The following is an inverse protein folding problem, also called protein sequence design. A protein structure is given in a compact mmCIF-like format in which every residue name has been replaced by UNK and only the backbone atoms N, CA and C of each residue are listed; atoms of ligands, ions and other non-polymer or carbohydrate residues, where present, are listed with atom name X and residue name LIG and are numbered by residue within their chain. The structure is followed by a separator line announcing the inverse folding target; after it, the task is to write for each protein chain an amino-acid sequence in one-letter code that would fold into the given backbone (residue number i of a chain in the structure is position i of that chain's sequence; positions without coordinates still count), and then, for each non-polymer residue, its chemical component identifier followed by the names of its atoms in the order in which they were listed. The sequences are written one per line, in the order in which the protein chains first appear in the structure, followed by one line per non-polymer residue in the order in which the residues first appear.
data_IF_985005296127
#
_entry.id   IF_985005296127
#
_cell.length_a   1.000
_cell.length_b   1.000
_cell.length_c   1.000
_cell.angle_alpha   90.00
_cell.angle_beta   90.00
_cell.angle_gamma   90.00
#
_symmetry.space_group_name_H-M   'P 1'
#
loop_
_entity.id
_entity.type
_entity.pdbx_description
1 polymer ?
#
# COMPACT_ATOMS: atom_id res chain seq x y z
N UNK A 1 -7.88 -3.47 -16.80
CA UNK A 1 -6.72 -3.40 -17.37
C UNK A 1 -5.96 -2.89 -16.37
N UNK A 2 -4.49 -4.01 -16.47
CA UNK A 2 -3.46 -4.01 -15.81
C UNK A 2 -2.42 -2.48 -15.93
N UNK A 3 -2.26 -1.83 -15.30
CA UNK A 3 -1.88 -0.62 -15.37
C UNK A 3 0.09 -1.10 -14.96
N UNK A 4 0.70 -1.82 -15.29
CA UNK A 4 1.95 -2.26 -14.95
C UNK A 4 3.16 -1.09 -15.89
N UNK A 5 3.10 -0.93 -17.17
CA UNK A 5 3.55 0.52 -17.75
C UNK A 5 3.31 1.55 -17.17
N UNK A 6 2.24 1.65 -16.16
CA UNK A 6 1.91 3.29 -15.31
C UNK A 6 3.12 3.44 -14.62
N UNK A 7 3.93 4.84 -14.82
CA UNK A 7 5.09 4.89 -13.36
C UNK A 7 4.30 5.55 -11.97
N UNK A 8 5.07 5.11 -11.20
CA UNK A 8 4.41 4.77 -10.14
C UNK A 8 4.16 6.06 -9.04
N UNK A 9 4.28 6.86 -9.64
CA UNK A 9 4.12 8.37 -9.30
C UNK A 9 2.67 8.26 -9.78
N UNK A 10 2.30 8.26 -10.84
CA UNK A 10 0.85 7.82 -11.97
C UNK A 10 0.03 7.25 -10.90
N UNK A 11 0.86 5.81 -10.58
CA UNK A 11 -0.09 4.96 -9.83
C UNK A 11 -1.25 5.77 -8.26
N UNK A 12 0.24 6.18 -7.48
CA UNK A 12 -0.06 6.97 -6.08
C UNK A 12 -1.22 8.50 -6.64
N UNK A 13 -0.67 9.14 -7.56
CA UNK A 13 -1.63 9.98 -8.42
C UNK A 13 -3.32 9.68 -8.13
N UNK A 14 -3.25 8.78 -9.16
CA UNK A 14 -4.75 7.85 -9.79
C UNK A 14 -5.54 7.81 -8.19
N UNK A 15 -5.08 6.80 -7.33
CA UNK A 15 -4.92 6.77 -6.23
C UNK A 15 -5.62 8.09 -5.13
N UNK A 16 -5.00 8.71 -5.15
CA UNK A 16 -4.96 9.81 -4.40
C UNK A 16 -6.45 10.58 -4.92
N UNK A 17 -6.41 11.04 -6.39
CA UNK A 17 -7.21 11.30 -7.25
C UNK A 17 -9.25 10.71 -6.72
N UNK A 18 -8.88 9.65 -6.04
CA UNK A 18 -10.28 9.37 -5.70
C UNK A 18 -10.03 9.10 -3.44
N UNK A 19 -9.85 10.24 -3.08
CA UNK A 19 -10.22 10.19 -1.28
C UNK A 19 -11.64 9.83 -1.18
N UNK A 20 -11.72 8.93 -0.41
CA UNK A 20 -13.12 8.68 -0.06
C UNK A 20 -13.65 9.76 1.27
N UNK A 21 -12.47 10.40 1.73
CA UNK A 21 -12.84 10.93 2.55
C UNK A 21 -13.27 12.62 2.50
N UNK A 22 -13.55 12.80 0.75
CA UNK A 22 -13.87 14.20 0.62
C UNK A 22 -15.19 14.07 0.11
N UNK A 23 -15.76 12.41 0.42
CA UNK A 23 -17.28 12.33 -0.13
C UNK A 23 -17.98 11.69 1.16
N UNK A 24 -17.52 11.66 2.42
CA UNK A 24 -17.94 11.89 3.49
C UNK A 24 -17.87 12.45 4.66
N UNK A 25 -18.95 13.10 5.21
CA UNK A 25 -18.33 13.83 6.50
C UNK A 25 -19.10 13.10 7.66
N UNK A 26 -17.68 13.06 8.95
CA UNK A 26 -17.99 12.35 9.85
C UNK A 26 -18.57 13.32 10.89
N UNK A 27 -19.35 13.29 11.93
CA UNK A 27 -19.66 14.19 12.94
C UNK A 27 -19.76 13.63 14.18
N UNK A 28 -19.01 13.85 15.28
CA UNK A 28 -18.77 13.25 16.76
C UNK A 28 -20.06 13.46 17.35
N UNK A 29 -20.24 12.67 18.45
CA UNK A 29 -21.46 12.86 19.47
C UNK A 29 -22.24 14.33 19.68
N UNK A 30 -21.44 15.10 19.52
CA UNK A 30 -21.93 16.38 20.16
C UNK A 30 -22.20 17.22 18.27
N UNK A 31 -22.15 16.63 17.46
CA UNK A 31 -22.21 17.10 16.07
C UNK A 31 -20.90 18.01 15.27
N UNK A 32 -20.11 18.22 16.21
CA UNK A 32 -18.66 18.58 15.83
C UNK A 32 -18.20 17.97 14.21
N UNK A 33 -17.37 18.40 13.18
CA UNK A 33 -17.29 17.81 12.09
C UNK A 33 -15.57 17.22 12.08
N UNK A 34 -15.55 16.02 12.19
CA UNK A 34 -14.52 14.81 12.76
C UNK A 34 -13.70 14.67 11.22
N UNK A 35 -12.55 15.15 11.14
CA UNK A 35 -11.90 14.84 9.86
C UNK A 35 -11.84 13.36 9.99
N UNK A 36 -12.16 12.41 8.92
CA UNK A 36 -11.68 10.84 8.62
C UNK A 36 -10.49 10.46 8.69
N UNK A 37 -9.13 11.68 8.30
CA UNK A 37 -8.17 11.36 8.45
C UNK A 37 -7.86 10.97 9.82
N UNK A 38 -8.09 11.83 11.30
CA UNK A 38 -7.65 11.83 11.98
C UNK A 38 -7.79 10.83 13.46
N UNK A 39 -9.12 9.80 12.40
CA UNK A 39 -9.75 8.33 13.15
C UNK A 39 -8.40 7.49 13.27
N UNK A 40 -8.78 6.64 14.08
CA UNK A 40 -8.19 5.08 14.51
C UNK A 40 -8.24 4.49 13.66
N UNK A 41 -7.23 3.86 12.50
CA UNK A 41 -7.33 2.68 12.00
C UNK A 41 -7.86 1.38 12.46
N UNK A 42 -8.20 0.62 11.55
CA UNK A 42 -8.62 -0.99 12.11
C UNK A 42 -8.29 -1.57 12.93
N UNK A 43 -6.74 -1.56 12.62
CA UNK A 43 -5.09 -2.18 13.07
C UNK A 43 -4.68 -1.47 13.83
N UNK A 44 -3.88 -2.46 14.89
CA UNK A 44 -3.20 -1.69 16.06
C UNK A 44 -2.07 -1.00 15.61
N UNK A 45 -1.84 0.29 15.51
CA UNK A 45 -0.65 1.26 15.46
C UNK A 45 0.32 1.02 16.38
N UNK A 46 0.30 0.28 17.26
CA UNK A 46 1.36 -0.16 18.63
C UNK A 46 1.52 -1.08 18.18
N UNK A 47 1.33 -2.26 17.88
CA UNK A 47 1.61 -3.51 17.51
C UNK A 47 3.65 -3.63 17.24
N UNK A 48 3.94 -4.31 17.63
CA UNK A 48 5.25 -4.76 17.06
C UNK A 48 5.40 -5.16 15.38
N UNK A 49 4.35 -5.73 15.01
CA UNK A 49 4.17 -5.84 13.31
C UNK A 49 2.83 -5.48 13.17
N UNK A 50 2.62 -4.87 12.67
CA UNK A 50 0.94 -4.54 11.99
C UNK A 50 0.48 -5.32 11.13
N UNK A 51 -0.36 -6.28 11.49
CA UNK A 51 -1.26 -6.86 10.68
C UNK A 51 -2.04 -6.25 9.82
N UNK A 52 -1.74 -6.20 8.23
CA UNK A 52 -2.79 -5.22 7.13
C UNK A 52 -3.52 -6.80 6.79
N UNK A 53 -4.50 -6.98 6.66
CA UNK A 53 -5.98 -7.50 6.20
C UNK A 53 -6.41 -7.39 4.61
N UNK A 54 -6.70 -8.27 3.99
CA UNK A 54 -6.96 -7.24 2.67
C UNK A 54 -8.28 -6.21 2.78
N UNK A 55 -9.07 -6.72 3.99
CA UNK A 55 -10.24 -5.36 4.08
C UNK A 55 -9.88 -4.05 4.15
N UNK A 56 -8.34 -4.46 4.96
CA UNK A 56 -7.74 -3.41 5.63
C UNK A 56 -6.49 -2.41 4.26
N UNK A 57 -6.10 -3.26 3.48
CA UNK A 57 -4.99 -2.92 2.61
C UNK A 57 -5.12 -1.42 1.60
N UNK A 58 -6.32 -1.26 1.57
CA UNK A 58 -6.51 -0.17 0.61
C UNK A 58 -7.03 1.43 1.59
N UNK A 59 -7.39 1.31 2.84
CA UNK A 59 -6.84 2.13 3.61
C UNK A 59 -6.23 2.35 4.45
N UNK A 60 -5.01 1.12 4.32
CA UNK A 60 -3.31 1.67 4.83
C UNK A 60 -2.46 2.15 3.73
N UNK A 61 -2.85 2.00 2.59
CA UNK A 61 -2.38 2.16 1.18
C UNK A 61 -2.66 4.21 1.26
N UNK A 62 -3.56 4.71 1.62
CA UNK A 62 -4.10 5.68 2.05
C UNK A 62 -3.42 6.22 2.57
N UNK A 63 -3.65 5.93 4.09
CA UNK A 63 -3.33 6.44 5.21
C UNK A 63 -1.86 6.70 5.34
N UNK A 64 -1.06 5.98 4.85
CA UNK A 64 0.68 5.80 4.48
C UNK A 64 0.97 7.07 3.77
N UNK A 65 0.54 7.35 2.99
CA UNK A 65 0.56 7.84 2.12
C UNK A 65 0.13 9.67 2.24
N UNK A 66 -1.06 9.66 3.07
CA UNK A 66 -1.20 11.04 3.58
C UNK A 66 -0.71 11.48 4.90
N UNK A 67 -0.26 10.24 5.27
CA UNK A 67 -0.05 11.09 7.06
C UNK A 67 0.72 9.48 6.93
N UNK A 68 2.48 10.09 6.21
CA UNK A 68 3.54 9.38 6.50
C UNK A 68 4.31 9.37 8.05
N UNK A 69 3.96 10.12 9.02
CA UNK A 69 4.92 10.12 10.32
C UNK A 69 3.95 9.41 11.12
N UNK A 70 2.43 8.79 10.75
CA UNK A 70 2.03 7.67 11.36
C UNK A 70 3.13 6.26 11.35
N UNK A 71 3.87 6.73 10.51
CA UNK A 71 4.14 5.01 10.18
C UNK A 71 5.33 4.66 9.91
N UNK A 72 6.10 5.90 10.06
CA UNK A 72 7.85 5.90 10.09
C UNK A 72 8.05 5.11 10.79
N UNK A 73 8.84 4.09 10.50
CA UNK A 73 9.89 2.64 11.31
C UNK A 73 9.08 2.06 11.67
N UNK A 74 7.51 2.10 11.56
CA UNK A 74 6.54 0.82 11.96
C UNK A 74 6.69 0.08 10.81
N UNK A 75 6.57 -1.77 11.58
CA UNK A 75 6.54 -2.47 10.67
C UNK A 75 5.63 -2.86 9.86
N UNK A 76 4.57 -3.69 9.32
CA UNK A 76 3.80 -4.28 8.46
C UNK A 76 3.94 -5.75 8.40
N UNK A 77 2.92 -5.94 8.05
CA UNK A 77 2.91 -7.77 7.27
C UNK A 77 1.03 -7.99 6.89
N UNK A 78 1.93 -8.32 5.37
CA UNK A 78 0.38 -8.07 4.27
C UNK A 78 0.82 -9.04 3.16
N UNK A 79 -0.79 -9.49 2.82
CA UNK A 79 -0.64 -10.32 1.68
C UNK A 79 -0.35 -9.53 0.57
N UNK A 80 0.61 -9.97 -0.70
CA UNK A 80 0.60 -9.02 -1.73
C UNK A 80 1.17 -9.86 -2.73
N UNK A 81 0.72 -9.52 -4.23
CA UNK A 81 1.35 -9.80 -5.45
C UNK A 81 2.80 -8.96 -5.67
N UNK A 82 3.85 -9.66 -6.23
CA UNK A 82 5.13 -9.39 -6.29
C UNK A 82 5.48 -8.61 -7.98
N UNK A 83 5.72 -7.30 -7.88
CA UNK A 83 5.96 -6.81 -9.06
C UNK A 83 7.14 -6.07 -9.49
N UNK A 84 7.75 -7.04 -10.53
CA UNK A 84 9.03 -6.35 -10.79
C UNK A 84 9.46 -6.14 -11.91
N UNK A 85 10.22 -4.97 -12.50
CA UNK A 85 10.42 -4.31 -13.31
C UNK A 85 12.07 -3.96 -13.92
N UNK A 86 12.40 -4.43 -15.05
CA UNK A 86 13.53 -4.15 -15.69
C UNK A 86 14.16 -2.61 -15.38
N UNK A 87 13.34 -1.58 -15.46
CA UNK A 87 13.26 0.09 -14.88
C UNK A 87 13.82 -0.31 -13.40
N UNK A 88 13.56 -1.08 -12.90
CA UNK A 88 13.74 -1.42 -11.16
C UNK A 88 15.16 -1.77 -10.96
N UNK A 89 16.18 -0.74 -10.07
CA UNK A 89 17.66 -1.40 -9.76
C UNK A 89 17.69 -3.06 -8.99
N UNK A 90 18.74 -3.24 -8.84
CA UNK A 90 18.27 -4.61 -8.48
C UNK A 90 18.13 -4.53 -6.68
N UNK A 91 17.30 -5.47 -5.81
CA UNK A 91 16.99 -5.91 -4.69
C UNK A 91 15.68 -4.61 -4.62
N UNK A 92 15.23 -4.57 -5.70
CA UNK A 92 13.72 -3.87 -5.90
C UNK A 92 12.80 -4.07 -6.66
N UNK A 93 11.84 -4.11 -5.67
CA UNK A 93 9.97 -4.61 -6.25
C UNK A 93 8.98 -3.56 -5.82
N UNK A 94 7.78 -3.96 -6.29
CA UNK A 94 6.63 -3.68 -5.33
C UNK A 94 6.31 -5.07 -5.06
N UNK A 95 5.77 -4.66 -3.94
CA UNK A 95 4.42 -5.88 -2.69
C UNK A 95 3.58 -4.96 -3.02
N UNK A 96 2.64 -5.25 -3.91
CA UNK A 96 0.88 -4.88 -4.23
C UNK A 96 0.04 -5.52 -4.36
N UNK A 97 -1.40 -4.92 -4.53
CA UNK A 97 -2.46 -5.37 -4.81
C UNK A 97 -3.16 -4.87 -5.75
N UNK A 98 -4.06 -5.47 -6.62
CA UNK A 98 -4.86 -4.71 -7.50
C UNK A 98 -6.33 -4.50 -6.48
N UNK A 99 -6.18 -2.91 -7.19
CA UNK A 99 -7.38 -2.42 -6.09
C UNK A 99 -8.38 -1.60 -6.67
N UNK A 100 -9.74 -1.84 -6.42
CA UNK A 100 -11.20 -1.10 -7.24
C UNK A 100 -11.70 -0.33 -6.24
N UNK A 101 -12.32 0.99 -6.65
CA UNK A 101 -12.86 2.03 -6.03
C UNK A 101 -13.69 2.07 -6.04
N UNK A 102 -14.85 1.65 -7.50
CA UNK A 102 -16.22 1.43 -7.34
C UNK A 102 -16.57 0.68 -8.76
N UNK A 103 -15.44 0.49 -9.57
CA UNK A 103 -15.89 -0.61 -10.81
C UNK A 103 -15.07 -1.17 -11.48
N UNK A 104 -15.21 -2.19 -12.00
CA UNK A 104 -14.11 -2.81 -12.82
C UNK A 104 -13.13 -1.96 -13.38
N UNK A 105 -13.77 -1.66 -13.88
CA UNK A 105 -12.91 0.03 -15.14
C UNK A 105 -11.50 0.69 -13.91
N UNK A 106 -11.95 0.57 -13.03
CA UNK A 106 -10.94 1.11 -11.87
C UNK A 106 -9.78 0.88 -11.19
N UNK A 107 -9.88 -0.23 -11.81
CA UNK A 107 -9.02 -1.37 -11.04
C UNK A 107 -7.25 -1.38 -11.57
N UNK A 108 -6.77 -0.88 -10.61
CA UNK A 108 -5.48 -0.23 -10.46
C UNK A 108 -4.36 -1.29 -9.68
N UNK A 109 -2.99 -1.24 -10.00
CA UNK A 109 -2.24 -2.24 -9.01
C UNK A 109 -1.54 -1.27 -7.83
N UNK A 110 -1.53 -1.26 -6.67
CA UNK A 110 -1.26 0.29 -6.08
C UNK A 110 0.02 -0.54 -4.98
N UNK A 111 0.73 0.05 -4.55
CA UNK A 111 1.92 -0.51 -3.69
C UNK A 111 2.97 0.17 -3.91
N UNK A 112 4.32 0.07 -2.56
CA UNK A 112 4.78 0.97 -2.36
C UNK A 112 5.99 0.58 -2.70
N UNK A 113 7.67 1.03 -3.10
CA UNK A 113 8.85 0.63 -3.27
C UNK A 113 9.14 -0.26 -2.36
N UNK A 114 9.96 -1.38 -2.54
CA UNK A 114 10.28 -2.10 -1.24
C UNK A 114 11.50 -2.34 -1.91
N UNK A 115 12.75 -1.89 -0.91
CA UNK A 115 13.56 -3.00 -0.99
C UNK A 115 13.82 -4.24 0.07
N UNK A 116 14.82 -4.61 -0.94
CA UNK A 116 14.77 -6.03 -0.02
C UNK A 116 15.96 -7.13 -0.38
N UNK A 117 16.78 -7.83 0.23
CA UNK A 117 17.65 -8.44 0.37
C UNK A 117 17.40 -10.27 -0.40
N UNK A 118 16.21 -9.84 -0.55
CA UNK A 118 14.99 -11.53 -0.94
C UNK A 118 14.98 -11.22 -2.47
N UNK A 119 14.94 -9.66 -2.71
CA UNK A 119 14.22 -9.33 -3.84
C UNK A 119 14.28 -10.60 -4.97
N UNK A 120 15.72 -10.82 -5.14
CA UNK A 120 16.52 -12.02 -6.22
C UNK A 120 15.81 -13.21 -6.24
N UNK A 121 15.25 -13.34 -5.23
CA UNK A 121 14.89 -14.76 -4.93
C UNK A 121 13.04 -14.90 -5.66
N UNK A 122 12.20 -13.72 -5.41
CA UNK A 122 11.13 -13.69 -5.78
C UNK A 122 10.75 -13.76 -7.16
N UNK A 123 10.13 -13.60 -7.93
CA UNK A 123 9.08 -13.94 -9.31
C UNK A 123 8.04 -13.07 -9.65
N UNK A 124 8.04 -12.47 -10.75
CA UNK A 124 6.88 -11.59 -11.00
C UNK A 124 5.62 -12.32 -10.68
N UNK A 125 4.73 -11.50 -10.22
CA UNK A 125 3.57 -12.08 -9.78
C UNK A 125 3.15 -13.44 -8.82
N UNK A 126 4.15 -13.19 -7.99
CA UNK A 126 4.05 -14.16 -7.34
C UNK A 126 3.31 -13.40 -6.23
N UNK A 127 2.70 -14.65 -5.31
CA UNK A 127 1.82 -14.03 -4.18
C UNK A 127 3.21 -14.05 -2.92
N UNK A 128 2.91 -13.63 -1.56
CA UNK A 128 4.03 -13.41 -0.46
C UNK A 128 3.75 -12.84 0.55
N UNK A 129 3.18 -13.31 1.83
CA UNK A 129 3.18 -12.80 2.63
C UNK A 129 4.81 -12.21 3.28
N UNK A 130 4.40 -10.39 3.49
CA UNK A 130 5.83 -10.02 3.23
C UNK A 130 5.82 -9.06 4.95
N UNK A 131 6.67 -9.09 5.43
CA UNK A 131 7.25 -8.23 6.13
C UNK A 131 8.31 -7.32 6.25
N UNK A 132 7.89 -5.67 6.31
CA UNK A 132 8.71 -4.78 5.89
C UNK A 132 8.73 -3.35 6.99
N UNK A 133 9.32 -2.93 7.00
CA UNK A 133 9.27 -1.45 7.74
C UNK A 133 9.12 -0.14 7.01
N UNK A 134 8.33 0.62 7.04
CA UNK A 134 7.89 1.80 6.88
C UNK A 134 8.92 2.78 7.16
N UNK A 135 9.63 3.70 6.19
CA UNK A 135 10.49 4.77 5.94
C UNK A 135 9.54 5.89 4.87
N UNK A 136 9.91 7.46 5.49
CA UNK A 136 9.52 7.73 4.30
C UNK A 136 10.87 8.43 3.86
N UNK A 137 11.08 8.90 2.65
CA UNK A 137 12.56 9.29 1.99
C UNK A 137 12.28 9.32 0.71
N UNK A 138 13.44 9.90 -0.36
CA UNK A 138 13.16 10.20 -1.71
C UNK A 138 13.66 9.43 -2.29
N UNK A 139 12.81 8.97 -2.85
CA UNK A 139 12.78 7.75 -4.16
C UNK A 139 12.83 7.87 -5.47
N UNK A 140 13.66 7.86 -6.16
CA UNK A 140 14.09 8.71 -7.72
C UNK A 140 13.08 7.65 -8.67
N UNK A 141 12.23 6.78 -8.32
CA UNK A 141 11.40 6.04 -9.11
C UNK A 141 10.65 6.79 -8.78
N UNK A 142 9.81 7.47 -7.84
CA UNK A 142 8.56 8.50 -7.30
C UNK A 142 9.20 9.86 -7.65
N UNK A 143 9.73 10.15 -7.80
CA UNK A 143 10.56 11.40 -8.38
C UNK A 143 10.39 12.79 -7.49
N UNK A 144 9.85 11.92 -5.37
CA UNK A 144 9.59 12.54 -4.59
C UNK A 144 10.00 12.11 -3.65
N UNK A 145 9.57 12.53 -2.01
CA UNK A 145 9.29 11.61 -1.37
C UNK A 145 8.46 10.96 -0.96
N UNK A 146 8.51 10.01 -0.02
CA UNK A 146 7.21 8.61 -0.53
C UNK A 146 7.47 8.00 0.58
N UNK A 147 6.46 6.88 0.69
CA UNK A 147 6.46 5.34 1.82
C UNK A 147 7.59 4.94 1.02
N UNK A 148 8.32 4.07 1.60
CA UNK A 148 9.63 2.79 1.50
C UNK A 148 9.42 2.23 1.76
N UNK A 149 9.11 0.94 1.67
CA UNK A 149 9.06 -0.63 2.37
C UNK A 149 10.52 -1.17 2.63
N UNK A 150 10.95 -1.29 3.73
CA UNK A 150 12.29 -1.84 3.78
C UNK A 150 11.97 -3.78 4.43
N UNK A 151 12.07 -4.45 3.40
CA UNK A 151 11.35 -5.94 3.52
C UNK A 151 12.72 -6.64 4.55
N UNK A 152 11.77 -6.95 5.59
CA UNK A 152 12.41 -7.62 6.94
C UNK A 152 12.59 -9.36 6.41
N UNK A 153 11.23 -9.64 6.10
CA UNK A 153 11.14 -11.61 5.02
C UNK A 153 10.21 -11.47 4.67
N UNK A 154 9.81 -12.79 4.11
CA UNK A 154 8.44 -13.35 3.29
C UNK A 154 8.71 -14.60 3.31
N UNK A 155 7.25 -15.04 3.31
CA UNK A 155 6.80 -16.22 3.33
C UNK A 155 6.19 -16.11 1.91
N UNK A 156 6.30 -17.52 1.25
CA UNK A 156 5.50 -17.87 0.37
C UNK A 156 4.08 -18.13 0.47
N UNK A 157 2.91 -17.32 -0.46
CA UNK A 157 1.48 -17.82 -0.47
C UNK A 157 0.78 -18.12 -1.20
N UNK A 158 -0.05 -18.53 -1.21
CA UNK A 158 -1.21 -19.14 -1.98
C UNK A 158 -1.72 -18.20 -2.81
N UNK A 159 -2.37 -17.27 -4.30
CA UNK A 159 -3.28 -16.50 -4.90
C UNK A 159 -4.60 -16.78 -4.13
N UNK A 160 -5.08 -15.29 -3.19
CA UNK A 160 -5.91 -15.28 -2.51
C UNK A 160 -7.07 -15.70 -3.42
N UNK A 161 -8.70 -16.12 -2.94
CA UNK A 161 -9.98 -16.06 -3.14
C UNK A 161 -10.01 -15.22 -4.51
N UNK A 162 -10.34 -13.71 -3.32
CA UNK A 162 -9.99 -12.67 -4.06
C UNK A 162 -8.81 -11.78 -4.21
N UNK A 163 -8.51 -11.57 -5.26
CA UNK A 163 -7.44 -10.76 -5.92
C UNK A 163 -7.73 -9.38 -5.39
N UNK A 164 -8.31 -8.91 -5.57
CA UNK A 164 -8.97 -7.04 -5.73
C UNK A 164 -8.90 -6.72 -4.12
N UNK A 165 -8.73 -5.74 -3.88
CA UNK A 165 -9.21 -5.22 -2.45
C UNK A 165 -9.70 -3.51 -2.98
N UNK A 166 -10.33 -3.29 -1.57
CA UNK A 166 -10.96 -2.13 -1.97
C UNK A 166 -10.87 -1.20 -1.23
N UNK A 167 -11.26 0.32 -1.64
CA UNK A 167 -10.69 1.17 -0.48
C UNK A 167 -12.14 2.21 0.10
N UNK A 168 -12.59 1.05 0.47
CA UNK A 168 -14.41 1.48 0.98
C UNK A 168 -13.64 1.96 2.53
#
# INVERSE_FOLDING_TARGET
RCTEDMPLHSFRRAVRGVNPRAMVYFEDEEGNPVDPGMEEPPYDLNADVIQIDDMDYGLWYLDVSDNPERYEGKKVRFLAKVMKSNRFPQGVFIPGRNAMTCCENDIRFVGYLCKAEFANLLKSRQWIWITAEIRNEYAKEYGEEGPVLYGISYETAEKPTDEVVYFN
#
